data_IF_189003325945
#
_entry.id   IF_189003325945
#
_cell.length_a   1.000
_cell.length_b   1.000
_cell.length_c   1.000
_cell.angle_alpha   90.00
_cell.angle_beta   90.00
_cell.angle_gamma   90.00
#
_symmetry.space_group_name_H-M   'P 1'
#
loop_
_entity.id
_entity.type
_entity.pdbx_description
1 polymer ?
#
# COMPACT_ATOMS: atom_id res chain seq x y z
N UNK A 1 -9.31 -11.51 5.75
CA UNK A 1 -9.24 -11.13 4.31
C UNK A 1 -8.95 -9.57 4.15
N UNK A 2 -8.18 -9.17 3.64
CA UNK A 2 -7.73 -8.08 3.48
C UNK A 2 -7.98 -7.77 2.11
N UNK A 3 -9.14 -6.37 2.30
CA UNK A 3 -9.62 -5.87 0.74
C UNK A 3 -9.02 -4.82 0.61
N UNK A 4 -7.87 -4.30 -0.31
CA UNK A 4 -7.51 -2.87 -0.49
C UNK A 4 -8.73 -2.80 -1.32
N UNK A 5 -9.15 -1.71 -1.00
CA UNK A 5 -10.05 -0.68 -1.69
C UNK A 5 -9.40 0.86 -2.37
N UNK A 6 -9.51 0.37 -3.46
CA UNK A 6 -8.57 1.92 -4.40
C UNK A 6 -10.25 2.09 -5.11
N UNK A 7 -10.70 3.42 -3.25
CA UNK A 7 -11.20 4.25 -3.79
C UNK A 7 -10.33 5.12 -5.24
N UNK A 8 -10.38 5.21 -6.02
CA UNK A 8 -9.51 5.66 -7.25
C UNK A 8 -9.74 6.87 -7.17
N UNK A 9 -8.29 7.47 -6.59
CA UNK A 9 -8.74 9.21 -6.73
C UNK A 9 -7.64 9.70 -8.20
N UNK A 10 -9.25 10.64 -9.04
CA UNK A 10 -8.42 10.85 -10.11
C UNK A 10 -7.82 12.72 -9.68
N UNK A 11 -6.51 12.49 -10.32
CA UNK A 11 -5.84 14.19 -10.55
C UNK A 11 -6.20 14.53 -11.64
N UNK A 12 -7.18 14.30 -12.47
CA UNK A 12 -7.97 15.15 -13.26
C UNK A 12 -9.42 15.07 -13.04
N UNK A 13 -10.32 15.65 -13.68
CA UNK A 13 -11.85 15.61 -13.88
C UNK A 13 -11.63 15.25 -15.52
N UNK A 14 -11.61 14.26 -15.85
CA UNK A 14 -11.90 13.55 -17.71
C UNK A 14 -13.37 13.10 -17.99
N UNK A 15 -14.22 13.89 -18.99
CA UNK A 15 -15.36 13.56 -20.15
C UNK A 15 -14.66 13.15 -21.09
N UNK A 16 -15.02 11.79 -21.57
CA UNK A 16 -14.54 11.63 -22.71
C UNK A 16 -16.17 11.56 -23.69
N UNK A 17 -16.27 11.84 -24.61
CA UNK A 17 -17.53 11.89 -25.47
C UNK A 17 -17.49 10.83 -26.56
N UNK A 18 -18.42 10.26 -26.46
CA UNK A 18 -18.54 9.44 -27.65
C UNK A 18 -20.41 9.55 -28.32
N UNK A 19 -19.95 9.44 -29.47
CA UNK A 19 -21.23 9.51 -30.33
C UNK A 19 -21.99 8.29 -29.82
N UNK A 20 -21.80 6.80 -29.17
CA UNK A 20 -22.38 6.12 -29.04
C UNK A 20 -22.37 5.59 -27.36
N UNK A 21 -21.60 5.91 -26.86
CA UNK A 21 -21.47 5.83 -25.03
C UNK A 21 -21.96 7.15 -24.06
N UNK A 22 -22.75 6.77 -23.23
CA UNK A 22 -23.31 7.84 -22.20
C UNK A 22 -22.13 8.20 -21.93
N UNK A 23 -22.06 9.85 -21.39
CA UNK A 23 -20.63 10.34 -20.62
C UNK A 23 -20.25 9.70 -19.48
N UNK A 24 -19.34 9.70 -19.98
CA UNK A 24 -18.10 8.96 -18.71
C UNK A 24 -17.65 9.70 -17.33
N UNK A 25 -18.33 10.71 -16.81
CA UNK A 25 -17.74 11.55 -15.83
C UNK A 25 -17.28 11.22 -14.82
N UNK A 26 -16.03 11.45 -14.76
CA UNK A 26 -14.77 10.98 -13.40
C UNK A 26 -14.50 12.12 -12.59
N UNK A 27 -15.52 12.33 -12.14
CA UNK A 27 -14.38 13.49 -10.90
C UNK A 27 -14.02 12.47 -9.61
N UNK A 28 -13.82 13.85 -8.56
CA UNK A 28 -13.10 13.56 -7.09
C UNK A 28 -14.48 12.95 -6.31
N UNK A 29 -15.53 13.87 -6.89
CA UNK A 29 -16.75 13.25 -5.64
C UNK A 29 -17.23 12.49 -5.74
N UNK A 30 -17.55 12.09 -7.42
CA UNK A 30 -17.80 10.44 -7.30
C UNK A 30 -17.16 9.87 -6.64
N UNK A 31 -15.49 9.58 -6.96
CA UNK A 31 -14.63 8.46 -5.93
C UNK A 31 -14.59 8.82 -4.36
N UNK A 32 -15.30 9.92 -3.75
CA UNK A 32 -15.48 10.04 -2.20
C UNK A 32 -16.48 9.13 -2.18
N UNK A 33 -17.58 8.96 -2.87
CA UNK A 33 -19.11 8.52 -2.76
C UNK A 33 -18.62 6.85 -2.40
N UNK A 34 -17.82 6.69 -3.77
CA UNK A 34 -17.65 5.29 -4.05
C UNK A 34 -16.43 4.49 -2.78
N UNK A 35 -15.49 5.21 -1.97
CA UNK A 35 -14.85 5.13 -1.48
C UNK A 35 -15.86 4.62 -0.03
N UNK A 36 -16.85 5.90 -0.10
CA UNK A 36 -17.42 6.09 1.35
C UNK A 36 -18.19 4.72 1.40
N UNK A 37 -18.70 4.29 0.28
CA UNK A 37 -19.84 3.10 0.17
C UNK A 37 -18.84 2.08 0.29
N UNK A 38 -17.71 1.74 -0.17
CA UNK A 38 -16.89 0.99 -0.50
C UNK A 38 -16.61 0.55 1.26
N UNK A 39 -15.72 1.56 2.26
CA UNK A 39 -15.58 1.66 3.49
C UNK A 39 -17.10 0.87 4.50
N UNK A 40 -17.99 1.22 4.50
CA UNK A 40 -19.32 1.01 4.96
C UNK A 40 -19.42 -0.92 4.66
N UNK A 41 -19.41 -0.67 3.40
CA UNK A 41 -19.59 -2.61 3.32
C UNK A 41 -18.27 -3.55 3.75
N UNK A 42 -17.44 -2.94 3.99
CA UNK A 42 -16.22 -3.39 4.90
C UNK A 42 -16.44 -3.39 6.00
N UNK A 43 -17.21 -2.76 6.88
CA UNK A 43 -17.49 -2.35 7.94
C UNK A 43 -18.64 -3.36 8.42
N UNK A 44 -19.27 -3.53 7.42
CA UNK A 44 -20.75 -4.82 7.49
C UNK A 44 -20.37 -6.54 7.60
N UNK A 45 -19.39 -5.93 6.46
CA UNK A 45 -18.77 -7.24 6.17
C UNK A 45 -17.47 -7.92 7.38
N UNK A 46 -17.14 -6.77 8.60
CA UNK A 46 -16.06 -7.17 9.89
C UNK A 46 -14.56 -7.20 8.78
N UNK A 47 -14.54 -6.68 7.40
CA UNK A 47 -13.48 -6.72 6.72
C UNK A 47 -12.53 -5.05 7.11
N UNK A 48 -11.39 -5.40 7.10
CA UNK A 48 -10.12 -3.71 6.87
C UNK A 48 -10.37 -3.39 5.74
N UNK A 49 -10.84 -1.94 6.30
CA UNK A 49 -10.43 -1.17 4.45
C UNK A 49 -9.76 0.06 4.84
N UNK A 50 -8.87 0.36 3.54
CA UNK A 50 -8.15 1.20 3.51
C UNK A 50 -8.86 2.05 3.09
N UNK A 51 -8.37 4.07 3.43
CA UNK A 51 -9.12 4.81 2.58
C UNK A 51 -8.17 5.67 2.29
N UNK A 52 -8.21 5.53 0.97
CA UNK A 52 -6.67 6.42 -0.17
C UNK A 52 -7.15 7.53 -0.87
N UNK A 53 -8.45 7.91 -0.25
CA UNK A 53 -9.06 8.95 -0.60
C UNK A 53 -8.63 10.18 0.09
N UNK A 54 -9.04 9.58 1.48
CA UNK A 54 -8.75 10.66 2.82
C UNK A 54 -7.39 10.81 2.19
N UNK A 55 -6.57 9.34 2.55
CA UNK A 55 -4.96 9.40 2.87
C UNK A 55 -4.41 10.52 1.60
N UNK A 56 -4.49 10.47 0.18
CA UNK A 56 -4.06 11.60 -0.70
C UNK A 56 -4.43 12.69 -0.81
N UNK A 57 -5.12 13.25 0.39
CA UNK A 57 -6.34 14.81 0.38
C UNK A 57 -5.12 14.97 1.68
N UNK A 58 -4.16 14.13 2.29
CA UNK A 58 -3.89 14.73 3.59
C UNK A 58 -3.25 15.83 3.22
N UNK A 59 -2.31 16.16 2.20
CA UNK A 59 -1.69 17.25 1.21
C UNK A 59 -1.87 18.23 0.41
N UNK A 60 -1.21 18.93 0.48
CA UNK A 60 -1.59 20.23 -0.28
C UNK A 60 -1.47 20.11 -2.18
N UNK A 61 -0.30 19.30 -2.21
CA UNK A 61 0.14 18.73 -3.51
C UNK A 61 -0.34 17.37 -4.26
N UNK A 62 -1.22 17.07 -3.33
CA UNK A 62 -1.60 15.37 -3.66
C UNK A 62 -1.91 15.31 -5.33
N UNK A 63 -1.92 15.89 -6.27
CA UNK A 63 -1.56 15.80 -7.77
C UNK A 63 -0.37 15.39 -7.98
N UNK A 64 0.76 15.38 -7.18
CA UNK A 64 2.14 15.05 -7.40
C UNK A 64 2.13 13.08 -7.05
N UNK A 65 1.27 12.85 -6.18
CA UNK A 65 0.91 11.51 -6.28
C UNK A 65 0.51 10.54 -7.75
N UNK A 66 0.59 11.70 -8.55
CA UNK A 66 0.37 10.22 -10.17
C UNK A 66 1.16 11.13 -10.74
N UNK A 67 1.13 10.14 -11.92
CA UNK A 67 1.93 10.24 -13.19
C UNK A 67 1.35 11.25 -14.21
N UNK A 68 -0.14 10.51 -14.49
CA UNK A 68 -1.18 10.83 -15.67
C UNK A 68 -2.53 11.53 -14.87
N UNK A 69 -2.52 11.57 -13.98
CA UNK A 69 -3.72 11.76 -13.08
C UNK A 69 -4.49 11.00 -12.90
N UNK A 70 -3.97 9.53 -12.73
CA UNK A 70 -4.41 8.13 -12.63
C UNK A 70 -3.56 7.49 -12.05
N UNK A 71 -2.79 7.26 -12.59
CA UNK A 71 -1.65 5.69 -11.94
C UNK A 71 -0.78 6.79 -11.00
N UNK A 72 -0.40 6.02 -10.01
CA UNK A 72 0.40 6.61 -8.83
C UNK A 72 1.86 6.49 -9.15
N UNK A 73 2.39 7.80 -9.06
CA UNK A 73 3.85 7.99 -9.01
C UNK A 73 4.44 7.15 -7.55
N UNK A 74 5.94 6.62 -7.95
CA UNK A 74 6.35 6.77 -6.92
C UNK A 74 6.34 7.08 -5.43
N UNK A 75 5.70 8.28 -5.33
CA UNK A 75 5.60 8.74 -4.02
C UNK A 75 4.59 8.47 -3.47
N UNK A 76 3.63 8.78 -4.37
CA UNK A 76 1.80 7.78 -4.21
C UNK A 76 1.92 6.67 -3.96
N UNK A 77 2.68 5.86 -4.68
CA UNK A 77 2.59 4.11 -4.04
C UNK A 77 3.18 4.24 -2.94
N UNK A 78 3.97 5.10 -2.21
CA UNK A 78 5.05 5.31 -1.12
C UNK A 78 3.70 5.02 -0.15
N UNK A 79 2.90 6.07 -0.10
CA UNK A 79 1.45 6.09 0.91
C UNK A 79 0.55 5.19 0.60
N UNK A 80 0.39 4.37 -0.63
CA UNK A 80 -0.45 3.12 -0.29
C UNK A 80 0.33 1.96 0.41
N UNK A 81 1.25 1.77 0.53
CA UNK A 81 2.49 1.11 1.65
C UNK A 81 2.48 1.59 2.67
N UNK A 82 2.37 2.69 3.36
CA UNK A 82 2.33 3.23 4.23
C UNK A 82 0.90 2.85 5.00
N UNK A 83 -0.22 3.17 4.54
CA UNK A 83 -1.71 2.81 4.41
C UNK A 83 -2.04 1.12 4.63
N UNK A 84 -0.85 0.41 3.58
CA UNK A 84 -1.82 -0.69 3.96
C UNK A 84 -0.87 -1.45 5.26
N UNK A 85 0.38 -1.08 5.35
CA UNK A 85 1.46 -1.33 6.86
C UNK A 85 0.64 -1.30 7.56
N UNK A 86 -0.27 0.16 8.42
CA UNK A 86 -0.46 0.72 9.03
C UNK A 86 -1.82 -0.40 9.30
N UNK A 87 -2.37 -0.68 8.29
CA UNK A 87 -4.29 -1.53 8.29
C UNK A 87 -3.51 -2.81 9.17
N UNK A 88 -1.82 -3.42 8.22
CA UNK A 88 -1.79 -4.60 8.73
C UNK A 88 -1.12 -4.63 10.34
N UNK A 89 -0.43 -3.67 10.89
CA UNK A 89 -0.19 -3.50 12.04
C UNK A 89 -1.42 -3.13 13.33
N UNK A 90 -2.15 -2.92 12.76
CA UNK A 90 -3.35 -2.33 13.73
C UNK A 90 -4.47 -3.51 13.63
N UNK A 91 -4.26 -4.75 13.09
CA UNK A 91 -5.82 -5.89 12.45
C UNK A 91 -4.93 -6.73 13.47
N UNK A 92 -5.78 -7.15 14.66
CA UNK A 92 -5.98 -8.30 15.47
C UNK A 92 -6.20 -9.62 14.82
N UNK A 93 -5.37 -10.01 13.90
CA UNK A 93 -5.01 -11.49 13.36
C UNK A 93 -4.17 -12.34 13.54
N UNK A 94 -4.39 -13.55 13.83
CA UNK A 94 -3.81 -14.50 14.21
C UNK A 94 -3.25 -15.43 13.37
N UNK A 95 -2.35 -15.65 12.68
CA UNK A 95 -0.90 -14.71 12.25
C UNK A 95 -1.02 -13.46 12.29
N UNK A 96 -0.07 -12.45 12.62
CA UNK A 96 -0.18 -11.52 12.17
C UNK A 96 0.68 -11.84 10.76
N UNK A 97 -0.08 -10.47 9.70
CA UNK A 97 0.45 -10.40 8.70
C UNK A 97 1.41 -9.28 7.86
N UNK A 98 1.85 -8.57 9.31
CA UNK A 98 2.95 -7.62 9.20
C UNK A 98 3.95 -8.65 9.04
N UNK A 99 5.30 -7.71 7.84
CA UNK A 99 6.18 -8.34 7.78
C UNK A 99 7.14 -8.29 8.91
N UNK A 100 7.03 -7.90 10.01
CA UNK A 100 7.77 -7.69 11.30
C UNK A 100 7.34 -8.81 12.21
N UNK A 101 6.30 -9.99 11.97
CA UNK A 101 5.58 -10.52 12.59
C UNK A 101 6.02 -11.65 11.41
N UNK A 102 6.24 -11.78 10.58
CA UNK A 102 6.71 -12.81 9.77
C UNK A 102 8.14 -13.54 9.80
N UNK A 103 7.90 -14.65 9.81
CA UNK A 103 9.48 -15.59 9.73
C UNK A 103 10.01 -15.62 8.54
N UNK A 104 11.11 -14.90 8.38
CA UNK A 104 11.94 -15.32 7.15
C UNK A 104 11.59 -16.76 6.64
N UNK A 105 11.86 -16.86 5.32
CA UNK A 105 11.01 -18.59 4.69
C UNK A 105 12.40 -19.00 4.41
N UNK A 106 13.77 -18.26 4.22
CA UNK A 106 14.83 -18.71 4.29
C UNK A 106 15.73 -17.97 5.17
N UNK A 107 15.48 -18.68 6.45
CA UNK A 107 16.67 -18.19 7.44
C UNK A 107 17.75 -18.99 8.05
N UNK A 108 17.83 -20.04 7.15
CA UNK A 108 18.93 -20.88 7.80
C UNK A 108 19.99 -20.33 7.68
N UNK A 109 21.17 -20.84 8.18
CA UNK A 109 22.64 -20.07 8.13
C UNK A 109 23.15 -21.12 6.58
N UNK A 110 24.53 -20.61 5.87
CA UNK A 110 24.78 -20.91 4.63
C UNK A 110 26.10 -20.77 5.07
N UNK A 111 26.94 -22.44 4.49
CA UNK A 111 28.29 -21.95 4.52
C UNK A 111 28.93 -20.87 3.01
N UNK A 112 27.85 -20.50 2.43
CA UNK A 112 28.36 -19.06 1.54
C UNK A 112 28.07 -18.23 1.62
N UNK A 113 27.44 -17.79 3.40
CA UNK A 113 27.07 -16.91 4.34
C UNK A 113 29.00 -15.81 4.17
N UNK A 114 28.48 -14.72 4.57
CA UNK A 114 30.08 -14.13 5.21
C UNK A 114 30.96 -14.27 6.10
N UNK A 115 31.80 -14.39 5.72
CA UNK A 115 32.30 -15.12 6.90
C UNK A 115 32.96 -14.06 7.94
N UNK A 116 33.04 -14.06 9.01
CA UNK A 116 33.06 -13.19 10.64
C UNK A 116 34.91 -12.89 10.49
N UNK A 117 34.60 -12.27 11.95
CA UNK A 117 36.58 -11.76 11.85
C UNK A 117 37.50 -12.94 12.19
N UNK A 118 36.60 -14.27 12.83
CA UNK A 118 37.51 -15.15 13.74
C UNK A 118 37.34 -16.13 12.73
N UNK A 119 37.14 -15.88 11.18
CA UNK A 119 37.60 -16.98 10.01
C UNK A 119 36.80 -18.07 10.18
N UNK A 120 35.74 -18.45 11.09
CA UNK A 120 35.28 -19.71 11.45
C UNK A 120 33.56 -19.77 11.40
N UNK A 121 32.79 -18.51 12.21
CA UNK A 121 31.54 -17.98 12.34
C UNK A 121 31.05 -17.65 11.18
N UNK A 122 30.06 -17.75 10.16
CA UNK A 122 29.09 -16.87 9.17
C UNK A 122 28.26 -15.94 9.70
N UNK A 123 28.33 -14.89 9.10
CA UNK A 123 26.83 -13.99 9.50
C UNK A 123 25.63 -14.23 8.19
N UNK A 124 24.18 -14.51 9.01
CA UNK A 124 23.60 -14.60 8.23
C UNK A 124 22.71 -13.26 8.08
N UNK A 125 22.83 -13.08 6.37
CA UNK A 125 22.09 -11.88 6.36
C UNK A 125 20.61 -11.72 6.09
N UNK A 126 19.68 -12.43 6.76
CA UNK A 126 18.30 -13.31 6.11
C UNK A 126 17.51 -11.47 6.84
N UNK A 127 17.76 -11.87 7.99
CA UNK A 127 17.13 -10.64 8.24
C UNK A 127 17.47 -9.17 8.44
N UNK A 128 18.67 -9.14 7.80
CA UNK A 128 18.74 -7.46 7.17
C UNK A 128 18.00 -6.72 6.73
N UNK A 129 17.63 -5.34 7.38
CA UNK A 129 17.02 -4.84 5.89
C UNK A 129 17.48 -3.13 6.05
N UNK A 130 18.94 -3.02 6.18
CA UNK A 130 19.65 -1.90 6.48
C UNK A 130 20.02 -1.54 4.83
N UNK A 131 20.24 -2.06 4.25
CA UNK A 131 19.67 -2.05 2.38
C UNK A 131 18.59 -1.27 2.05
N UNK A 132 17.68 -1.53 2.62
CA UNK A 132 16.11 -0.62 2.20
C UNK A 132 16.10 0.63 2.41
N UNK A 133 15.57 1.43 1.43
CA UNK A 133 15.86 2.91 1.63
C UNK A 133 14.96 3.51 2.48
N UNK A 134 13.58 2.62 3.18
CA UNK A 134 12.52 2.53 4.04
C UNK A 134 12.13 1.82 4.88
N UNK A 135 12.00 1.73 6.20
CA UNK A 135 11.86 0.74 7.35
C UNK A 135 11.01 -0.01 6.96
N UNK A 136 9.94 0.83 6.70
CA UNK A 136 8.72 0.60 6.72
C UNK A 136 7.90 0.09 8.39
N UNK A 137 8.05 0.74 9.54
CA UNK A 137 7.94 0.78 10.45
C UNK A 137 6.97 0.43 11.40
#
# INVERSE_FOLDING_TARGET
MLKIIMGLVYGSCTSTYSSILREHVRTNELCRIYSEACIELCNEMGIKAIDLWTAFRKQEDWLTYFTDGVHLSGSGSKIVAEEILKVLKEADWKPSLHWKSMPTEFSEDSPYDLVSSDGKTTLNPSDWTFHREIQWD
#
